data_IF_199971955079
#
_entry.id   IF_199971955079
#
_cell.length_a   1.000
_cell.length_b   1.000
_cell.length_c   1.000
_cell.angle_alpha   90.00
_cell.angle_beta   90.00
_cell.angle_gamma   90.00
#
_symmetry.space_group_name_H-M   'P 1'
#
loop_
_entity.id
_entity.type
_entity.pdbx_description
1 polymer ?
#
# COMPACT_ATOMS: atom_id res chain seq x y z
N UNK A 1 -6.54 1.29 -5.90
CA UNK A 1 -5.81 0.91 -4.38
C UNK A 1 -5.97 2.15 -3.46
N UNK A 2 -6.45 1.28 -2.00
CA UNK A 2 -6.56 1.84 -0.53
C UNK A 2 -5.85 1.39 0.31
N UNK A 3 -5.56 3.20 0.66
CA UNK A 3 -4.66 2.84 2.31
C UNK A 3 -5.58 2.83 3.39
N UNK A 4 -5.08 1.84 4.54
CA UNK A 4 -5.63 1.46 5.61
C UNK A 4 -5.12 1.89 6.91
N UNK A 5 -5.67 2.81 7.63
CA UNK A 5 -5.11 3.27 8.72
C UNK A 5 -5.27 2.48 9.88
N UNK A 6 -4.44 1.86 11.16
CA UNK A 6 -4.73 1.22 12.39
C UNK A 6 -4.61 1.68 13.01
N UNK A 7 -5.24 1.69 14.33
CA UNK A 7 -4.94 1.79 15.51
C UNK A 7 -4.54 0.39 16.62
N UNK A 8 -3.16 -0.44 16.57
CA UNK A 8 -3.20 -1.38 17.25
C UNK A 8 -2.29 -1.29 18.97
N UNK A 9 -3.18 -2.37 19.50
CA UNK A 9 -2.52 -1.87 21.04
C UNK A 9 -1.21 -2.53 21.13
N UNK A 10 -0.10 -3.22 20.42
CA UNK A 10 1.25 -3.39 20.16
C UNK A 10 1.30 -4.33 18.38
N UNK A 11 2.27 -3.45 18.26
CA UNK A 11 2.57 -4.24 15.93
C UNK A 11 2.71 -5.60 15.88
N UNK A 12 3.24 -6.48 17.19
CA UNK A 12 3.25 -8.19 17.22
C UNK A 12 1.83 -8.91 17.83
N UNK A 13 0.71 -8.21 17.93
CA UNK A 13 -0.23 -8.59 18.24
C UNK A 13 -1.45 -8.46 17.46
N UNK A 14 -2.72 -9.61 17.02
CA UNK A 14 -3.30 -9.85 15.87
C UNK A 14 -4.62 -8.70 16.02
N UNK A 15 -4.60 -8.31 17.10
CA UNK A 15 -5.63 -7.51 17.63
C UNK A 15 -5.90 -5.66 17.00
N UNK A 16 -6.56 -5.21 15.91
CA UNK A 16 -6.54 -3.77 15.89
C UNK A 16 -8.07 -3.55 15.58
N UNK A 17 -7.84 -1.63 15.44
CA UNK A 17 -9.23 -1.34 14.61
C UNK A 17 -8.81 -0.52 13.36
N UNK A 18 -9.64 -0.28 13.00
CA UNK A 18 -9.60 0.44 11.62
C UNK A 18 -10.35 1.82 11.71
N UNK A 19 -9.17 2.87 11.80
CA UNK A 19 -9.92 4.34 11.60
C UNK A 19 -10.10 5.13 10.17
N UNK A 20 -9.20 4.60 9.22
CA UNK A 20 -9.70 5.20 7.74
C UNK A 20 -9.19 4.24 7.05
N UNK A 21 -10.14 4.43 5.91
CA UNK A 21 -9.95 4.12 4.36
C UNK A 21 -9.65 4.88 3.05
N UNK A 22 -8.40 5.41 3.29
CA UNK A 22 -7.77 6.19 2.19
C UNK A 22 -8.09 5.62 0.60
N UNK A 23 -9.00 6.33 -0.24
CA UNK A 23 -8.88 5.68 -1.39
C UNK A 23 -8.13 6.71 -2.56
N UNK A 24 -7.34 7.74 -1.49
CA UNK A 24 -5.54 8.44 -2.11
C UNK A 24 -4.89 8.46 -1.26
N UNK A 25 -4.43 6.97 -1.02
CA UNK A 25 -3.20 7.23 -0.32
C UNK A 25 -2.35 7.75 -1.03
N UNK A 26 -1.18 8.36 0.11
CA UNK A 26 0.15 8.91 -0.33
C UNK A 26 1.13 8.13 -0.34
N UNK A 27 1.66 7.43 -1.78
CA UNK A 27 2.41 6.74 -1.92
C UNK A 27 4.24 6.88 -1.75
N UNK A 28 4.60 8.26 -1.54
CA UNK A 28 6.23 8.59 -1.15
C UNK A 28 6.12 8.28 0.11
N UNK A 29 5.45 8.44 1.01
CA UNK A 29 5.86 7.74 2.77
C UNK A 29 5.95 6.71 3.01
N UNK A 30 6.05 5.67 2.05
CA UNK A 30 5.91 4.72 1.90
C UNK A 30 7.68 4.04 1.07
N UNK A 31 8.27 5.00 1.35
CA UNK A 31 9.98 5.16 0.53
C UNK A 31 10.97 4.37 2.31
N UNK A 32 11.68 3.04 1.97
CA UNK A 32 12.29 2.94 0.65
C UNK A 32 11.51 1.78 -0.32
N UNK A 33 10.45 1.35 0.16
CA UNK A 33 9.84 0.16 -0.21
C UNK A 33 8.97 1.17 -1.74
N UNK A 34 9.11 -0.10 -2.80
CA UNK A 34 8.68 0.44 -4.24
C UNK A 34 7.16 0.14 -4.67
N UNK A 35 6.57 1.15 -3.41
CA UNK A 35 4.75 1.05 -3.75
C UNK A 35 4.35 1.76 -5.12
N UNK A 36 4.82 2.71 -4.96
CA UNK A 36 4.49 3.42 -6.44
C UNK A 36 4.51 3.07 -7.92
N UNK A 37 6.37 2.25 -7.90
CA UNK A 37 6.65 1.09 -8.87
C UNK A 37 5.55 -0.11 -9.00
N UNK A 38 5.34 -0.55 -7.93
CA UNK A 38 4.43 -1.76 -7.76
C UNK A 38 2.48 -1.61 -8.49
N UNK A 39 2.31 -0.15 -7.75
CA UNK A 39 1.11 0.61 -8.13
C UNK A 39 1.24 0.39 -10.02
N UNK A 40 2.17 1.37 -10.47
CA UNK A 40 2.21 0.92 -11.58
C UNK A 40 2.10 0.11 -12.32
N UNK A 41 3.20 -0.85 -12.06
CA UNK A 41 3.01 -2.41 -12.55
C UNK A 41 1.52 -3.17 -12.30
N UNK A 42 0.61 -2.93 -11.66
CA UNK A 42 -0.92 -3.22 -11.26
C UNK A 42 -1.44 -2.44 -12.21
N UNK A 43 -1.19 -1.46 -12.95
CA UNK A 43 -1.87 -0.78 -14.22
C UNK A 43 -1.89 -0.87 -15.20
N UNK A 44 -0.85 -1.46 -15.73
CA UNK A 44 0.16 -1.78 -16.78
C UNK A 44 1.01 -3.36 -17.02
N UNK A 45 -0.08 -4.11 -16.21
CA UNK A 45 0.57 -5.57 -16.63
C UNK A 45 0.90 -6.34 -17.69
N UNK A 46 1.19 -5.72 -18.44
CA UNK A 46 1.47 -6.30 -20.02
C UNK A 46 2.49 -5.43 -20.69
N UNK A 47 2.92 -4.30 -19.73
CA UNK A 47 3.84 -3.22 -20.46
C UNK A 47 5.35 -3.24 -20.38
N UNK A 48 5.40 -4.69 -19.68
CA UNK A 48 7.05 -4.81 -19.81
C UNK A 48 7.58 -5.82 -20.61
N UNK A 49 8.17 -5.79 -21.10
CA UNK A 49 9.07 -6.19 -22.34
C UNK A 49 9.06 -7.58 -21.89
N UNK A 50 8.44 -8.60 -22.63
CA UNK A 50 9.20 -10.03 -23.10
C UNK A 50 10.23 -10.17 -23.18
N UNK A 51 10.81 -10.68 -21.82
CA UNK A 51 12.61 -10.76 -21.51
C UNK A 51 12.45 -11.87 -22.83
#
# INVERSE_FOLDING_TARGET
MVGLDFMVRDAGQPEYVIIEANERAGLANHEPQPTAERFIDLLFPHSRPLA
#
